data_IF_877009582745
#
_entry.id   IF_877009582745
#
_cell.length_a   1.000
_cell.length_b   1.000
_cell.length_c   1.000
_cell.angle_alpha   90.00
_cell.angle_beta   90.00
_cell.angle_gamma   90.00
#
_symmetry.space_group_name_H-M   'P 1'
#
loop_
_entity.id
_entity.type
_entity.pdbx_description
1 polymer ?
#
# COMPACT_ATOMS: atom_id res chain seq x y z
N UNK A 1 0.00 2.34 23.40
CA UNK A 1 0.44 3.08 23.06
C UNK A 1 -0.60 2.08 21.14
N UNK A 2 -1.15 1.25 21.43
CA UNK A 2 -2.17 0.56 20.60
C UNK A 2 -3.29 1.08 20.14
N UNK A 3 -3.79 1.79 20.60
CA UNK A 3 -4.87 2.47 20.77
C UNK A 3 -4.77 3.84 19.42
N UNK A 4 -3.74 4.09 19.71
CA UNK A 4 -3.43 5.30 17.85
C UNK A 4 -3.00 4.67 16.68
N UNK A 5 -2.74 3.33 16.93
CA UNK A 5 -2.65 2.62 15.51
C UNK A 5 -4.08 2.21 15.42
N UNK A 6 -4.45 1.78 16.27
CA UNK A 6 -6.07 1.05 15.95
C UNK A 6 -6.97 2.02 15.12
N UNK A 7 -6.92 3.85 15.35
CA UNK A 7 -7.69 4.47 15.58
C UNK A 7 -7.16 5.10 13.94
N UNK A 8 -5.86 5.05 13.55
CA UNK A 8 -5.03 5.27 12.42
C UNK A 8 -5.53 4.35 11.41
N UNK A 9 -5.32 2.56 11.59
CA UNK A 9 -5.57 1.61 10.34
C UNK A 9 -7.40 1.90 10.46
N UNK A 10 -7.72 2.08 11.51
CA UNK A 10 -9.70 2.47 10.78
C UNK A 10 -9.79 3.46 9.53
N UNK A 11 -9.38 4.79 10.22
CA UNK A 11 -9.44 5.36 8.51
C UNK A 11 -8.28 5.01 7.41
N UNK A 12 -7.75 4.60 7.90
CA UNK A 12 -6.93 4.47 6.48
C UNK A 12 -8.01 2.80 5.63
N UNK A 13 -8.38 2.19 6.49
CA UNK A 13 -9.75 1.59 6.00
C UNK A 13 -10.65 1.70 5.52
N UNK A 14 -11.86 2.69 5.54
CA UNK A 14 -12.55 3.21 5.54
C UNK A 14 -12.45 3.90 4.12
N UNK A 15 -11.35 4.74 4.17
CA UNK A 15 -11.20 5.01 2.38
C UNK A 15 -10.00 4.57 1.72
N UNK A 16 -9.51 3.68 2.05
CA UNK A 16 -9.04 2.40 1.12
C UNK A 16 -10.25 1.87 0.44
N UNK A 17 -11.16 1.17 1.16
CA UNK A 17 -12.04 0.58 0.72
C UNK A 17 -12.62 1.12 -0.73
N UNK A 18 -13.35 2.60 -0.39
CA UNK A 18 -13.97 2.79 -1.43
C UNK A 18 -13.20 2.88 -2.61
N UNK A 19 -12.17 3.51 -2.68
CA UNK A 19 -11.50 3.89 -3.90
C UNK A 19 -11.21 2.19 -4.23
N UNK A 20 -10.50 1.47 -3.50
CA UNK A 20 -10.26 0.21 -4.15
C UNK A 20 -11.54 -1.04 -4.86
N UNK A 21 -12.89 -0.57 -4.51
CA UNK A 21 -13.75 -1.15 -5.21
C UNK A 21 -14.01 -0.85 -6.65
N UNK A 22 -13.72 0.91 -6.60
CA UNK A 22 -14.02 1.44 -8.16
C UNK A 22 -13.07 1.23 -9.12
N UNK A 23 -11.63 1.08 -8.02
CA UNK A 23 -9.90 0.72 -9.16
C UNK A 23 -9.62 -0.71 -9.26
N UNK A 24 -9.77 -1.31 -8.41
CA UNK A 24 -9.80 -2.95 -8.64
C UNK A 24 -10.53 -3.65 -10.04
N UNK A 25 -11.99 -3.46 -10.51
CA UNK A 25 -12.05 -3.91 -11.48
C UNK A 25 -11.64 -3.78 -12.80
N UNK A 26 -10.89 -2.76 -13.10
CA UNK A 26 -10.03 -2.62 -14.01
C UNK A 26 -8.70 -3.16 -13.99
N UNK A 27 -8.38 -3.27 -13.00
CA UNK A 27 -6.75 -4.12 -12.64
C UNK A 27 -6.70 -5.39 -12.96
N UNK A 28 -5.86 -5.96 -13.09
CA UNK A 28 -5.23 -7.24 -13.02
C UNK A 28 -4.41 -7.13 -11.42
N UNK A 29 -4.37 -8.73 -10.93
CA UNK A 29 -3.49 -8.73 -9.90
C UNK A 29 -2.63 -8.53 -9.40
N UNK A 30 -1.75 -7.97 -10.14
CA UNK A 30 -0.36 -7.36 -9.94
C UNK A 30 -0.68 -5.52 -9.98
N UNK A 31 -1.66 -5.24 -10.46
CA UNK A 31 -1.84 -4.03 -10.67
C UNK A 31 -2.49 -3.35 -9.29
N UNK A 32 -3.30 -4.51 -8.91
CA UNK A 32 -4.21 -3.95 -7.49
C UNK A 32 -3.69 -4.24 -6.08
N UNK A 33 -1.95 -5.39 -5.95
CA UNK A 33 -1.28 -5.10 -5.26
C UNK A 33 -0.45 -4.03 -5.21
N UNK A 34 0.43 -3.55 -6.56
CA UNK A 34 0.82 -2.45 -7.01
C UNK A 34 0.46 -1.13 -6.38
N UNK A 35 -1.03 -0.88 -6.62
CA UNK A 35 -1.94 0.09 -6.40
C UNK A 35 -2.03 0.44 -4.55
N UNK A 36 -2.41 -1.21 -3.97
CA UNK A 36 -2.77 -1.21 -2.82
C UNK A 36 -1.52 -0.60 -1.48
N UNK A 37 -0.15 -1.14 -2.47
CA UNK A 37 1.08 -0.81 -1.71
C UNK A 37 1.30 0.72 -1.73
N UNK A 38 1.33 1.25 -2.86
CA UNK A 38 1.48 2.42 -3.32
C UNK A 38 1.00 3.71 -2.17
N UNK A 39 -0.51 3.12 -2.03
CA UNK A 39 -1.37 4.04 -1.95
C UNK A 39 -1.40 3.80 -0.22
N UNK A 40 -1.01 2.85 0.88
CA UNK A 40 -0.38 3.12 1.51
C UNK A 40 0.52 3.44 2.01
N UNK A 41 1.33 3.51 1.07
CA UNK A 41 2.81 3.93 1.24
C UNK A 41 2.40 5.73 1.20
N UNK A 42 1.70 6.07 0.64
CA UNK A 42 1.69 8.03 0.26
C UNK A 42 0.89 8.21 1.39
N UNK A 43 0.14 7.23 2.28
CA UNK A 43 -0.63 7.94 2.89
C UNK A 43 0.25 7.91 4.37
N UNK A 44 1.16 6.78 4.58
CA UNK A 44 1.93 7.20 5.70
C UNK A 44 2.95 7.94 5.82
N UNK A 45 3.27 8.32 4.18
CA UNK A 45 4.27 9.19 4.41
C UNK A 45 4.00 10.38 4.08
N UNK A 46 2.66 10.54 3.72
CA UNK A 46 1.95 12.10 4.20
C UNK A 46 1.80 12.61 5.68
N UNK A 47 1.81 11.68 6.95
CA UNK A 47 1.18 11.78 8.31
C UNK A 47 2.85 11.92 8.87
N UNK A 48 4.34 11.86 7.94
CA UNK A 48 5.09 11.58 9.01
C UNK A 48 5.76 10.37 9.14
N UNK A 49 5.10 9.46 8.80
CA UNK A 49 5.43 7.78 9.14
C UNK A 49 7.22 7.25 8.03
N UNK A 50 7.30 8.50 6.79
CA UNK A 50 8.53 8.21 6.02
C UNK A 50 9.56 8.30 6.23
N UNK A 51 10.06 7.09 6.05
CA UNK A 51 11.90 6.92 6.67
C UNK A 51 12.57 6.33 5.36
N UNK A 52 13.39 7.15 4.37
CA UNK A 52 14.79 6.23 3.73
C UNK A 52 13.10 5.37 2.86
N UNK A 53 12.27 6.06 1.72
CA UNK A 53 11.67 5.39 0.51
C UNK A 53 10.63 4.34 1.59
N UNK A 54 11.22 4.20 3.22
CA UNK A 54 10.22 2.80 3.54
C UNK A 54 9.33 3.57 4.98
N UNK A 55 8.33 3.03 4.92
CA UNK A 55 6.60 3.20 5.94
C UNK A 55 7.05 1.74 6.46
N UNK A 56 6.14 1.94 7.98
CA UNK A 56 6.23 0.81 8.98
C UNK A 56 4.44 0.48 8.42
N UNK A 57 4.20 -0.82 8.29
CA UNK A 57 2.92 -1.44 7.55
C UNK A 57 3.11 -2.75 8.69
N UNK A 58 2.11 -2.44 9.80
CA UNK A 58 1.74 -3.57 10.91
C UNK A 58 0.70 -4.09 10.34
N UNK A 59 0.72 -4.43 8.92
CA UNK A 59 -0.15 -5.05 8.24
C UNK A 59 0.05 -6.86 8.31
N UNK A 60 -0.71 -7.62 8.24
CA UNK A 60 -0.37 -8.53 7.38
C UNK A 60 -0.81 -8.77 5.59
N UNK A 61 -0.02 -10.43 5.20
CA UNK A 61 -0.42 -10.25 3.88
C UNK A 61 -1.95 -10.96 3.57
N UNK A 62 -2.59 -11.27 4.82
CA UNK A 62 -3.84 -11.69 4.91
C UNK A 62 -4.58 -10.29 5.07
N UNK A 63 -4.53 -9.86 5.76
CA UNK A 63 -5.12 -8.22 5.49
C UNK A 63 -5.43 -7.72 3.95
N UNK A 64 -3.85 -7.57 3.68
CA UNK A 64 -4.41 -6.82 2.45
C UNK A 64 -4.47 -7.83 1.62
N UNK A 65 -4.69 -9.21 1.64
CA UNK A 65 -5.28 -10.31 0.05
C UNK A 65 -6.59 -10.05 0.55
N UNK A 66 -7.60 -9.54 1.64
CA UNK A 66 -8.79 -9.75 1.81
C UNK A 66 -9.34 -8.10 1.07
N UNK A 67 -8.54 -6.82 1.21
CA UNK A 67 -8.93 -6.27 0.77
C UNK A 67 -8.53 -5.49 -0.69
N UNK A 68 -7.75 -6.48 -1.58
CA UNK A 68 -7.64 -6.73 -2.80
C UNK A 68 -8.66 -7.76 -3.41
N UNK A 69 -9.47 -8.22 -2.47
CA UNK A 69 -10.09 -10.06 -3.01
C UNK A 69 -9.30 -10.79 -3.74
N UNK A 70 -7.92 -10.82 -3.35
CA UNK A 70 -7.37 -12.03 -4.11
C UNK A 70 -7.03 -12.90 -2.62
N UNK A 71 -6.70 -14.39 -3.08
CA UNK A 71 -6.08 -15.74 -1.96
C UNK A 71 -4.89 -15.19 -1.72
N UNK A 72 -4.77 -15.28 -0.71
CA UNK A 72 -3.77 -15.34 0.19
C UNK A 72 -2.14 -16.05 -0.56
N UNK A 73 -2.52 -16.78 -1.57
CA UNK A 73 -1.48 -17.58 -2.27
C UNK A 73 -1.84 -16.93 -3.30
N UNK A 74 -2.08 -16.40 -4.31
CA UNK A 74 -2.14 -15.39 -4.96
C UNK A 74 -0.96 -14.00 -4.87
N UNK A 75 -1.69 -13.23 -3.58
CA UNK A 75 -1.36 -11.95 -3.09
C UNK A 75 0.37 -12.36 -3.22
N UNK A 76 0.86 -13.15 -2.08
CA UNK A 76 2.04 -13.87 -2.13
C UNK A 76 3.12 -13.87 -3.25
N UNK A 77 2.18 -14.43 -4.05
CA UNK A 77 2.99 -14.79 -5.86
C UNK A 77 3.31 -13.14 -6.19
N UNK A 78 2.27 -12.91 -6.33
CA UNK A 78 2.36 -10.56 -6.72
C UNK A 78 3.62 -10.40 -5.71
N UNK A 79 3.28 -10.26 -4.43
CA UNK A 79 4.13 -9.48 -3.74
C UNK A 79 6.02 -10.25 -3.90
N UNK A 80 5.91 -11.49 -4.57
CA UNK A 80 7.70 -11.79 -4.90
C UNK A 80 7.85 -11.28 -5.96
N UNK A 81 6.73 -11.20 -7.19
CA UNK A 81 7.16 -10.68 -8.37
C UNK A 81 7.50 -9.01 -8.33
N UNK A 82 7.02 -8.38 -7.28
CA UNK A 82 7.16 -7.13 -7.11
C UNK A 82 8.74 -6.59 -6.55
N UNK A 83 9.03 -7.77 -5.60
CA UNK A 83 10.17 -7.41 -5.32
C UNK A 83 11.25 -7.91 -5.72
N UNK A 84 11.12 -9.12 -6.93
CA UNK A 84 11.74 -9.60 -8.25
C UNK A 84 12.16 -8.47 -8.89
N UNK A 85 11.19 -7.65 -9.68
CA UNK A 85 11.45 -6.68 -10.01
C UNK A 85 12.19 -5.26 -9.15
N UNK A 86 12.48 -5.20 -8.05
CA UNK A 86 12.44 -4.07 -7.20
C UNK A 86 12.02 -3.17 -7.10
N UNK A 87 11.00 -3.39 -7.25
CA UNK A 87 9.71 -2.28 -6.99
C UNK A 87 8.98 -2.10 -5.70
N UNK A 88 9.01 -2.77 -4.77
CA UNK A 88 8.12 -2.83 -3.52
C UNK A 88 9.10 -3.92 -2.70
N UNK A 89 9.28 -4.12 -1.16
CA UNK A 89 9.46 -5.14 -0.67
C UNK A 89 9.21 -5.19 0.83
N UNK A 90 7.96 -5.81 0.88
CA UNK A 90 7.32 -6.28 2.15
C UNK A 90 8.13 -7.12 3.76
N UNK A 91 8.86 -6.63 4.58
CA UNK A 91 9.38 -7.53 5.44
C UNK A 91 9.00 -7.00 6.65
N UNK A 92 9.20 -7.70 7.59
CA UNK A 92 9.48 -7.63 8.96
C UNK A 92 9.20 -5.72 9.47
N UNK A 93 7.66 -6.31 9.00
CA UNK A 93 6.49 -5.19 9.63
C UNK A 93 6.62 -3.98 8.69
N UNK A 94 7.73 -3.57 8.03
CA UNK A 94 7.57 -2.09 7.03
C UNK A 94 7.80 -2.14 5.57
N UNK A 95 7.19 -1.97 4.58
CA UNK A 95 7.07 -1.71 3.36
C UNK A 95 7.84 -0.30 2.75
N UNK A 96 8.76 -0.71 2.10
CA UNK A 96 10.22 -0.08 1.29
C UNK A 96 9.57 -0.03 0.03
N UNK A 97 9.65 0.89 -0.82
CA UNK A 97 9.13 1.30 -2.07
C UNK A 97 10.68 1.66 -3.12
N UNK A 98 11.20 1.01 -3.79
CA UNK A 98 12.77 1.68 -4.02
C UNK A 98 12.42 2.32 -5.25
N UNK A 99 11.26 2.31 -6.07
CA UNK A 99 11.06 3.22 -7.09
C UNK A 99 9.83 3.01 -7.80
N UNK A 100 9.37 5.09 -6.85
CA UNK A 100 7.74 5.17 -6.92
C UNK A 100 7.14 5.78 -8.23
N UNK A 101 7.99 5.93 -8.78
CA UNK A 101 7.65 6.27 -10.28
C UNK A 101 7.34 4.49 -11.31
N UNK A 102 7.57 3.83 -11.05
CA UNK A 102 7.98 2.66 -11.94
C UNK A 102 6.76 1.61 -11.22
N UNK A 103 6.77 1.84 -9.74
CA UNK A 103 5.14 1.29 -9.00
C UNK A 103 4.60 1.81 -9.26
N UNK A 104 4.05 3.45 -9.61
CA UNK A 104 2.85 4.00 -9.78
C UNK A 104 2.68 3.71 -11.31
N UNK A 105 3.14 3.75 -12.45
CA UNK A 105 3.19 3.07 -13.45
C UNK A 105 2.21 1.48 -13.58
N UNK A 106 3.17 0.53 -12.80
CA UNK A 106 2.75 -0.20 -12.98
C UNK A 106 1.05 -0.39 -12.41
N UNK A 107 1.05 0.27 -11.00
CA UNK A 107 -0.36 0.63 -10.27
C UNK A 107 -1.29 1.27 -11.64
N UNK A 108 -1.10 1.93 -12.25
CA UNK A 108 -1.92 2.65 -12.86
C UNK A 108 -2.56 3.79 -12.52
N UNK A 109 -1.31 4.37 -12.07
CA UNK A 109 -1.57 5.55 -10.84
C UNK A 109 -0.91 6.72 -10.95
N UNK A 110 -1.29 7.92 -11.15
CA UNK A 110 -0.57 9.33 -11.49
C UNK A 110 -0.23 9.41 -9.82
N UNK A 111 1.30 9.54 -9.83
CA UNK A 111 1.54 9.82 -8.23
C UNK A 111 1.27 11.29 -7.50
N UNK A 112 -0.16 11.30 -6.72
CA UNK A 112 0.40 12.39 -5.94
C UNK A 112 1.30 12.71 -4.75
N UNK A 113 1.73 13.83 -5.41
CA UNK A 113 2.85 14.47 -4.44
C UNK A 113 2.54 14.71 -2.76
N UNK A 114 2.31 13.82 -2.19
CA UNK A 114 2.22 14.33 -0.46
C UNK A 114 2.30 15.53 -0.20
N UNK A 115 1.10 16.56 -0.50
CA UNK A 115 1.15 17.40 0.60
C UNK A 115 0.97 17.15 1.41
N UNK A 116 1.68 17.81 3.19
CA UNK A 116 1.62 17.33 4.00
C UNK A 116 0.60 17.98 4.63
N UNK A 117 -0.55 17.40 4.88
CA UNK A 117 -1.82 17.89 5.26
C UNK A 117 -1.68 18.06 6.73
N UNK A 118 -1.88 19.09 7.44
CA UNK A 118 -1.46 19.47 8.62
C UNK A 118 -2.70 18.60 9.53
N UNK A 119 -2.40 18.01 10.66
CA UNK A 119 -3.45 17.57 11.14
C UNK A 119 -3.69 18.83 12.30
N UNK A 120 -5.14 19.07 11.86
CA UNK A 120 -5.86 20.12 12.11
C UNK A 120 -6.84 18.73 13.26
#
# INVERSE_FOLDING_TARGET
SRAYDLTWLSAVEEHFLGEAIATIGQRNATQRVAWALLRMHQRLRSVGLGRDGSVPLPFRQQDLADAVGLSLVHTNKVLARLRQLQLANWRDGRLTISDLDALSALALTDQEVPEQRPLL
#
